data_IF_592468247388
#
_entry.id   IF_592468247388
#
_cell.length_a   1.000
_cell.length_b   1.000
_cell.length_c   1.000
_cell.angle_alpha   90.00
_cell.angle_beta   90.00
_cell.angle_gamma   90.00
#
_symmetry.space_group_name_H-M   'P 1'
#
loop_
_entity.id
_entity.type
_entity.pdbx_description
1 polymer ?
#
# COMPACT_ATOMS: atom_id res chain seq x y z
N UNK A 1 5.48 -9.29 -5.72
CA UNK A 1 6.09 -8.38 -4.61
C UNK A 1 5.27 -6.76 -5.62
N UNK A 2 5.41 -6.99 -6.62
CA UNK A 2 4.75 -5.55 -7.86
C UNK A 2 3.17 -4.56 -6.40
N UNK A 3 2.53 -5.84 -6.60
CA UNK A 3 1.18 -5.05 -5.89
C UNK A 3 2.02 -4.00 -4.91
N UNK A 4 2.48 -4.83 -3.79
CA UNK A 4 2.97 -3.72 -2.29
C UNK A 4 4.20 -2.38 -2.81
N UNK A 5 4.56 -2.95 -3.82
CA UNK A 5 5.97 -1.55 -4.20
C UNK A 5 5.10 -0.63 -4.65
N UNK A 6 4.13 -1.00 -5.77
CA UNK A 6 3.08 0.26 -6.29
C UNK A 6 2.51 1.16 -5.19
N UNK A 7 2.15 0.78 -4.01
CA UNK A 7 1.82 1.42 -2.91
C UNK A 7 3.04 2.12 -2.10
N UNK A 8 4.07 2.20 -2.80
CA UNK A 8 5.30 2.92 -1.54
C UNK A 8 5.19 4.63 -2.01
N UNK A 9 4.86 4.88 -3.43
CA UNK A 9 4.86 6.19 -3.59
C UNK A 9 3.32 6.66 -2.77
N UNK A 10 2.52 5.62 -3.47
CA UNK A 10 0.44 6.08 -3.03
C UNK A 10 0.54 7.03 -1.66
N UNK A 11 1.22 5.73 -0.57
CA UNK A 11 1.16 6.02 0.73
C UNK A 11 2.14 7.16 1.32
N UNK A 12 2.85 7.76 0.65
CA UNK A 12 3.57 9.12 0.76
C UNK A 12 2.55 10.33 1.01
N UNK A 13 1.93 10.01 -0.57
CA UNK A 13 1.27 11.29 -1.02
C UNK A 13 0.05 10.93 -0.35
N UNK A 14 -1.00 10.12 0.18
CA UNK A 14 -1.87 9.63 0.61
C UNK A 14 -1.74 10.68 2.54
N UNK A 15 -0.85 10.45 3.24
CA UNK A 15 -0.11 11.20 4.23
C UNK A 15 -0.20 12.93 3.97
N UNK A 16 0.25 13.22 3.07
CA UNK A 16 0.55 14.66 2.63
C UNK A 16 -0.91 14.95 2.70
N UNK A 17 -1.91 14.53 1.44
CA UNK A 17 -3.07 14.83 1.55
C UNK A 17 -3.57 15.22 2.78
N UNK A 18 -3.70 14.02 3.45
CA UNK A 18 -4.42 14.28 4.68
C UNK A 18 -4.35 15.21 5.79
N UNK A 19 -2.67 15.45 5.84
CA UNK A 19 -2.45 16.75 6.53
C UNK A 19 -2.80 17.62 6.09
N UNK A 20 -3.14 17.99 4.53
CA UNK A 20 -3.32 19.31 4.10
C UNK A 20 -4.91 19.60 3.82
N UNK A 21 -5.88 18.44 5.01
CA UNK A 21 -7.45 18.57 4.82
C UNK A 21 -7.75 20.01 5.92
N UNK A 22 -8.20 20.92 5.89
CA UNK A 22 -8.45 21.69 6.51
C UNK A 22 -9.52 21.19 7.61
N UNK A 23 -10.23 19.94 7.50
CA UNK A 23 -10.86 19.23 8.84
C UNK A 23 -10.26 18.15 9.19
N UNK A 24 -8.49 17.42 8.61
CA UNK A 24 -7.84 16.89 9.68
C UNK A 24 -7.98 16.41 11.00
N UNK A 25 -8.63 15.85 11.03
CA UNK A 25 -9.20 15.10 12.88
C UNK A 25 -7.43 14.31 12.98
N UNK A 26 -7.29 14.42 14.44
CA UNK A 26 -5.34 14.34 14.69
C UNK A 26 -5.73 12.35 14.81
N UNK A 27 -6.70 11.80 14.69
CA UNK A 27 -7.29 10.72 14.60
C UNK A 27 -7.08 10.07 13.30
N UNK A 28 -7.36 11.00 12.38
CA UNK A 28 -7.38 10.17 10.91
C UNK A 28 -6.01 10.68 10.00
N UNK A 29 -5.12 11.65 10.77
CA UNK A 29 -3.11 11.68 10.63
C UNK A 29 -2.92 10.70 11.27
N UNK A 30 -3.15 10.32 12.49
CA UNK A 30 -2.35 8.78 13.44
C UNK A 30 -2.86 7.73 12.53
N UNK A 31 -4.09 7.62 11.71
CA UNK A 31 -4.24 5.90 11.11
C UNK A 31 -3.85 5.82 9.70
N UNK A 32 -3.67 7.13 8.92
CA UNK A 32 -3.19 7.35 7.75
C UNK A 32 -1.89 6.90 8.04
N UNK A 33 -0.92 7.60 8.90
CA UNK A 33 0.56 7.49 9.18
C UNK A 33 0.55 5.70 9.74
N UNK A 34 -0.12 5.09 10.81
CA UNK A 34 -0.18 3.69 11.17
C UNK A 34 0.05 2.33 9.81
N UNK A 35 -1.00 3.05 9.16
CA UNK A 35 -1.09 2.61 7.55
C UNK A 35 -0.12 2.38 6.87
N UNK A 36 0.66 3.56 6.92
CA UNK A 36 1.80 3.82 5.91
C UNK A 36 2.59 2.79 6.71
N UNK A 37 3.20 2.72 8.14
CA UNK A 37 4.39 2.18 8.65
C UNK A 37 4.17 0.52 8.71
N UNK A 38 2.57 0.24 8.38
CA UNK A 38 2.07 -1.56 8.19
C UNK A 38 2.20 -1.97 6.63
N UNK A 39 2.12 -0.82 5.27
CA UNK A 39 2.75 -1.18 4.11
C UNK A 39 3.83 -1.41 4.09
N UNK A 40 4.70 -1.05 5.16
CA UNK A 40 6.23 -0.16 4.83
C UNK A 40 6.58 -1.74 4.97
N UNK A 41 5.92 -1.56 6.77
CA UNK A 41 6.56 -3.23 7.04
C UNK A 41 6.58 -4.73 6.52
N UNK A 42 4.89 -4.81 5.71
CA UNK A 42 4.86 -5.87 4.72
C UNK A 42 5.40 -6.22 3.65
N UNK A 43 5.97 -4.61 2.88
CA UNK A 43 7.22 -4.49 2.05
C UNK A 43 8.20 -5.21 2.07
N UNK A 44 8.86 -4.48 3.35
CA UNK A 44 10.24 -5.16 3.79
C UNK A 44 10.09 -6.58 4.26
N UNK A 45 8.91 -7.28 4.81
CA UNK A 45 9.05 -8.74 4.94
C UNK A 45 8.94 -9.45 3.79
N UNK A 46 8.35 -8.96 2.71
CA UNK A 46 8.17 -10.00 1.43
C UNK A 46 9.67 -9.41 0.90
N UNK A 47 10.41 -8.45 0.35
CA UNK A 47 11.84 -8.32 0.25
C UNK A 47 12.85 -9.57 0.68
N UNK A 48 12.65 -9.41 2.49
CA UNK A 48 13.19 -11.00 3.25
C UNK A 48 12.89 -12.01 2.53
N UNK A 49 11.83 -12.37 2.62
CA UNK A 49 11.16 -13.26 1.67
C UNK A 49 11.63 -13.61 0.66
N UNK A 50 11.32 -12.94 -0.43
CA UNK A 50 11.49 -12.93 -1.66
C UNK A 50 13.74 -13.47 -1.54
N UNK A 51 14.05 -12.74 -1.19
CA UNK A 51 15.48 -12.82 -1.21
C UNK A 51 16.09 -14.04 -0.76
N UNK A 52 15.32 -14.81 0.49
CA UNK A 52 15.54 -16.02 0.92
C UNK A 52 15.12 -17.12 -0.30
N UNK A 53 13.89 -16.93 -0.93
CA UNK A 53 13.61 -17.96 -1.90
C UNK A 53 14.45 -17.92 -3.22
N UNK A 54 14.74 -16.38 -3.54
CA UNK A 54 15.33 -16.12 -5.08
C UNK A 54 16.28 -15.01 -5.02
N UNK A 55 17.43 -15.53 -4.01
CA UNK A 55 18.67 -14.33 -4.42
C UNK A 55 18.99 -13.73 -5.39
N UNK A 56 19.09 -12.63 -5.20
CA UNK A 56 19.30 -11.27 -6.63
C UNK A 56 18.40 -11.56 -7.33
N UNK A 57 16.71 -11.42 -6.79
CA UNK A 57 15.73 -10.84 -7.95
C UNK A 57 15.75 -9.74 -7.79
N UNK A 58 15.47 -9.19 -9.07
CA UNK A 58 15.35 -7.56 -9.47
C UNK A 58 14.38 -7.22 -8.68
N UNK A 59 14.30 -6.20 -8.46
CA UNK A 59 13.09 -4.79 -8.09
C UNK A 59 12.49 -4.82 -9.41
N UNK A 60 10.96 -5.21 -10.08
CA UNK A 60 10.10 -4.53 -11.14
C UNK A 60 10.71 -3.15 -10.90
N UNK A 61 10.66 -2.69 -12.73
CA UNK A 61 10.15 -1.33 -12.67
C UNK A 61 8.61 -1.37 -12.73
N UNK A 62 8.05 0.00 -11.42
CA UNK A 62 6.82 0.01 -11.33
C UNK A 62 6.25 1.49 -11.72
N UNK A 63 5.70 1.40 -12.37
CA UNK A 63 4.77 2.35 -13.10
C UNK A 63 4.31 3.67 -12.27
N UNK A 64 4.29 4.78 -12.09
CA UNK A 64 4.84 5.91 -11.69
C UNK A 64 2.77 6.14 -11.32
N UNK A 65 2.61 6.19 -10.10
CA UNK A 65 0.89 6.70 -9.96
C UNK A 65 0.71 7.93 -10.16
N UNK A 66 -0.31 8.11 -11.15
CA UNK A 66 -0.81 9.54 -12.07
C UNK A 66 -1.97 10.31 -11.08
N UNK A 67 -2.01 9.80 -10.23
CA UNK A 67 -3.25 10.32 -9.26
C UNK A 67 -3.01 11.69 -8.25
N UNK A 68 -1.89 11.81 -8.40
CA UNK A 68 -1.52 13.19 -7.24
C UNK A 68 -2.11 14.36 -7.43
N UNK A 69 -1.98 14.90 -8.68
CA UNK A 69 -2.67 16.08 -8.94
C UNK A 69 -4.14 16.22 -8.43
N UNK A 70 -5.07 15.18 -8.20
CA UNK A 70 -6.45 14.70 -7.67
C UNK A 70 -6.34 15.14 -6.31
N UNK A 71 -5.71 14.55 -5.34
CA UNK A 71 -4.92 15.08 -4.04
C UNK A 71 -4.29 15.96 -3.99
N UNK A 72 -4.28 16.48 -4.47
CA UNK A 72 -3.74 18.20 -4.09
C UNK A 72 -4.73 19.21 -4.32
N UNK A 73 -6.01 18.90 -5.46
CA UNK A 73 -7.06 19.59 -6.02
C UNK A 73 -7.82 20.54 -4.65
N UNK A 74 -7.75 21.75 -5.22
CA UNK A 74 -8.66 23.13 -4.44
C UNK A 74 -10.10 22.45 -4.39
N UNK A 75 -10.72 21.86 -5.39
CA UNK A 75 -12.08 21.11 -5.62
C UNK A 75 -12.20 20.07 -4.18
N UNK A 76 -13.03 19.98 -3.56
CA UNK A 76 -13.01 19.36 -2.62
C UNK A 76 -13.51 18.18 -2.62
N UNK A 77 -14.82 17.94 -3.72
CA UNK A 77 -15.29 17.04 -4.00
C UNK A 77 -14.02 16.20 -4.85
N UNK A 78 -13.57 17.07 -6.09
CA UNK A 78 -12.27 15.59 -6.44
C UNK A 78 -11.39 15.17 -5.52
N UNK A 79 -10.82 16.23 -4.66
CA UNK A 79 -9.76 15.50 -3.59
C UNK A 79 -10.14 14.88 -2.53
N UNK A 80 -11.43 14.70 -2.20
CA UNK A 80 -12.68 13.63 -1.42
C UNK A 80 -12.55 12.67 -2.01
N UNK A 81 -13.13 12.13 -3.19
CA UNK A 81 -13.06 11.41 -4.21
C UNK A 81 -11.82 10.71 -4.94
N UNK A 82 -10.97 11.41 -4.79
CA UNK A 82 -9.66 10.90 -4.76
C UNK A 82 -8.98 9.79 -3.98
N UNK A 83 -9.17 10.97 -2.40
CA UNK A 83 -9.03 10.36 -1.29
C UNK A 83 -9.51 8.77 -1.00
N UNK A 84 -10.82 9.11 -0.92
CA UNK A 84 -11.42 7.75 -1.03
C UNK A 84 -11.47 6.25 -1.86
N UNK A 85 -11.34 6.60 -3.54
CA UNK A 85 -10.99 6.12 -4.27
C UNK A 85 -9.16 5.54 -4.00
N UNK A 86 -8.62 5.89 -3.50
CA UNK A 86 -7.41 5.72 -3.01
C UNK A 86 -6.89 4.74 -1.64
N UNK A 87 -8.15 4.95 -0.34
CA UNK A 87 -8.32 4.10 0.48
C UNK A 87 -9.21 2.50 0.08
N UNK A 88 -9.99 2.55 -0.94
CA UNK A 88 -10.82 1.58 -1.57
C UNK A 88 -9.71 0.41 -2.09
N UNK A 89 -9.17 0.82 -3.22
CA UNK A 89 -7.58 1.00 -3.90
C UNK A 89 -6.70 -0.25 -2.83
N UNK A 90 -6.49 0.47 -2.08
CA UNK A 90 -5.28 0.16 -1.00
C UNK A 90 -6.16 -1.63 0.18
N UNK A 91 -7.41 -1.16 0.71
CA UNK A 91 -7.95 -1.77 1.24
C UNK A 91 -8.10 -3.23 0.26
N UNK A 92 -8.88 -2.97 -1.10
CA UNK A 92 -8.79 -4.30 -2.34
C UNK A 92 -7.48 -4.45 -2.23
N UNK A 93 -6.15 -3.85 -2.61
CA UNK A 93 -5.01 -4.84 -3.17
C UNK A 93 -4.20 -5.14 -1.53
N UNK A 94 -4.31 -5.02 -0.55
CA UNK A 94 -3.89 -5.65 0.79
C UNK A 94 -4.70 -6.86 1.13
N UNK A 95 -5.76 -6.77 0.37
CA UNK A 95 -6.40 -8.21 1.19
C UNK A 95 -5.90 -9.44 0.00
N UNK A 96 -5.81 -8.35 -1.16
CA UNK A 96 -4.94 -9.64 -2.59
C UNK A 96 -3.95 -10.33 -2.15
N UNK A 97 -3.11 -9.37 -1.32
CA UNK A 97 -1.70 -9.55 -1.09
C UNK A 97 -1.50 -10.73 0.44
N UNK A 98 -2.71 -10.38 1.24
CA UNK A 98 -2.80 -11.16 2.37
C UNK A 98 -2.87 -12.61 2.19
N UNK A 99 -4.47 -12.85 0.88
CA UNK A 99 -4.68 -14.24 0.56
C UNK A 99 -3.40 -14.80 -0.26
N UNK A 100 -2.36 -13.86 -1.09
CA UNK A 100 -1.49 -14.58 -1.64
C UNK A 100 -0.40 -15.22 -0.67
N UNK A 101 -0.25 -14.22 0.58
CA UNK A 101 0.47 -15.02 1.38
C UNK A 101 -0.06 -16.05 1.96
N UNK A 102 -1.01 -16.49 2.12
CA UNK A 102 -2.17 -17.31 3.04
C UNK A 102 -1.63 -18.25 1.81
N UNK A 103 -1.82 -18.59 0.48
CA UNK A 103 -1.50 -19.23 -0.20
C UNK A 103 -0.42 -19.59 -0.60
N UNK A 104 0.63 -18.88 -0.39
CA UNK A 104 1.77 -19.13 -0.09
C UNK A 104 2.52 -19.43 0.85
N UNK A 105 2.25 -19.82 1.96
CA UNK A 105 2.60 -19.79 3.33
C UNK A 105 1.93 -21.52 2.79
N UNK A 106 1.05 -21.72 2.76
CA UNK A 106 0.13 -22.86 2.92
C UNK A 106 1.23 -24.22 2.00
N UNK A 107 1.48 -23.36 0.27
CA UNK A 107 2.18 -24.35 -0.57
C UNK A 107 3.87 -24.49 0.18
N UNK A 108 4.13 -23.43 0.76
CA UNK A 108 5.88 -23.67 0.54
C UNK A 108 6.04 -23.81 2.09
N UNK A 109 5.26 -23.79 2.97
CA UNK A 109 5.58 -24.03 4.32
C UNK A 109 5.13 -25.72 5.05
N UNK A 110 3.78 -26.05 4.08
CA UNK A 110 2.72 -26.76 4.56
C UNK A 110 2.77 -27.80 3.49
N UNK A 111 2.96 -27.85 2.46
CA UNK A 111 2.60 -28.90 1.02
C UNK A 111 1.37 -28.98 1.13
N UNK A 112 0.17 -28.02 1.31
CA UNK A 112 -0.73 -27.67 1.19
C UNK A 112 -1.86 -28.17 1.78
N UNK A 113 -0.76 -28.47 2.86
CA UNK A 113 -1.69 -29.43 4.08
C UNK A 113 -2.22 -28.51 5.29
N UNK A 114 -2.78 -27.48 4.92
CA UNK A 114 -3.68 -26.49 5.79
C UNK A 114 -4.88 -26.38 5.83
#
# INVERSE_FOLDING_TARGET
MRVLQAWEEPMKHMVAAVVALPDASYFMLSKTKELQGRVQGLLEGLKIILNRIQPGAVEDDITVWSGWSDLQSSDEDTRNIALYTLSRCLRRDTHKVDNYLKVLKCRDVHDNSC
#
